data_IF_158101869624
#
_entry.id   IF_158101869624
#
_cell.length_a   1.000
_cell.length_b   1.000
_cell.length_c   1.000
_cell.angle_alpha   90.00
_cell.angle_beta   90.00
_cell.angle_gamma   90.00
#
_symmetry.space_group_name_H-M   'P 1'
#
loop_
_entity.id
_entity.type
_entity.pdbx_description
1 polymer ?
#
# COMPACT_ATOMS: atom_id res chain seq x y z
N UNK A 1 -9.17 -1.08 0.77
CA UNK A 1 -8.83 -0.81 2.17
C UNK A 1 -9.29 -1.07 2.85
N UNK A 2 -11.03 -0.40 2.85
CA UNK A 2 -11.85 -1.17 4.20
C UNK A 2 -11.57 -3.06 4.09
N UNK A 3 -11.86 -3.33 2.68
CA UNK A 3 -11.94 -4.58 2.58
C UNK A 3 -10.91 -5.59 3.31
N UNK A 4 -9.57 -5.08 3.05
CA UNK A 4 -8.30 -5.68 3.64
C UNK A 4 -8.81 -5.49 5.35
N UNK A 5 -8.63 -4.28 5.71
CA UNK A 5 -8.83 -4.11 6.98
C UNK A 5 -10.03 -4.48 7.70
N UNK A 6 -10.85 -5.09 7.13
CA UNK A 6 -12.36 -5.99 7.58
C UNK A 6 -11.94 -7.62 8.04
N UNK A 7 -11.29 -7.77 6.94
CA UNK A 7 -10.88 -9.58 6.87
C UNK A 7 -9.26 -9.34 7.57
N UNK A 8 -8.35 -8.31 7.82
CA UNK A 8 -7.32 -8.56 8.98
C UNK A 8 -8.44 -8.58 10.23
N UNK A 9 -9.24 -7.73 10.71
CA UNK A 9 -9.56 -7.68 11.89
C UNK A 9 -10.57 -8.83 12.00
N UNK A 10 -11.48 -9.50 11.24
CA UNK A 10 -11.97 -10.51 11.87
C UNK A 10 -11.15 -11.45 11.28
N UNK A 11 -9.90 -12.05 11.02
CA UNK A 11 -9.03 -13.33 10.76
C UNK A 11 -8.53 -13.39 12.45
N UNK A 12 -8.15 -11.56 13.04
CA UNK A 12 -7.68 -12.02 14.20
C UNK A 12 -8.64 -11.89 15.72
N UNK A 13 -10.39 -11.58 15.58
CA UNK A 13 -10.55 -12.02 16.21
C UNK A 13 -12.73 -12.50 15.64
N UNK A 14 -12.21 -14.01 15.54
CA UNK A 14 -13.45 -14.87 14.82
C UNK A 14 -14.57 -14.64 15.76
N UNK A 15 -14.81 -14.63 16.76
CA UNK A 15 -16.29 -14.14 17.39
C UNK A 15 -17.16 -12.95 17.27
N UNK A 16 -16.65 -12.43 16.52
CA UNK A 16 -16.97 -11.06 15.71
C UNK A 16 -17.40 -9.85 16.29
N UNK A 17 -17.53 -10.34 17.96
CA UNK A 17 -18.39 -8.97 18.72
C UNK A 17 -18.25 -7.52 18.69
N UNK A 18 -17.17 -7.22 18.03
CA UNK A 18 -17.02 -5.64 17.89
C UNK A 18 -17.14 -5.39 16.68
N UNK A 19 -18.01 -6.11 15.47
CA UNK A 19 -17.70 -5.95 14.35
C UNK A 19 -18.33 -4.81 13.35
N UNK A 20 -19.19 -4.25 14.09
CA UNK A 20 -19.43 -2.58 13.65
C UNK A 20 -18.77 -2.00 14.05
N UNK A 21 -17.89 -1.72 15.17
CA UNK A 21 -16.36 -1.04 15.14
C UNK A 21 -15.54 -1.50 14.33
N UNK A 22 -15.00 -2.41 14.02
CA UNK A 22 -14.38 -2.67 13.00
C UNK A 22 -14.45 -2.02 11.60
N UNK A 23 -15.47 -2.01 11.26
CA UNK A 23 -16.45 -1.07 9.95
C UNK A 23 -16.17 0.02 9.96
N UNK A 24 -16.43 1.09 11.12
CA UNK A 24 -16.94 2.28 11.43
C UNK A 24 -14.89 2.59 11.21
N UNK A 25 -14.39 1.58 12.03
CA UNK A 25 -12.41 2.07 12.09
C UNK A 25 -12.14 2.52 10.76
N UNK A 26 -12.50 0.73 9.75
CA UNK A 26 -11.98 0.26 8.61
C UNK A 26 -12.20 1.64 7.71
N UNK A 27 -13.66 2.33 8.00
CA UNK A 27 -14.07 3.33 6.64
C UNK A 27 -13.24 4.63 7.17
N UNK A 28 -13.47 4.54 8.36
CA UNK A 28 -12.13 6.17 8.75
C UNK A 28 -11.14 5.87 8.07
N UNK A 29 -10.71 4.91 8.82
CA UNK A 29 -8.87 4.69 7.91
C UNK A 29 -8.59 4.40 6.07
N UNK A 30 -9.31 4.36 5.83
CA UNK A 30 -9.63 4.23 4.67
C UNK A 30 -9.82 5.60 3.78
N UNK A 31 -10.81 6.25 4.21
CA UNK A 31 -10.87 7.27 3.66
C UNK A 31 -9.58 8.42 4.19
N UNK A 32 -9.12 7.89 5.26
CA UNK A 32 -7.84 8.75 5.47
C UNK A 32 -6.50 8.68 4.34
N UNK A 33 -6.53 7.07 3.98
CA UNK A 33 -5.34 6.53 3.31
C UNK A 33 -5.78 6.72 1.92
N UNK A 34 -7.26 6.31 1.56
CA UNK A 34 -7.64 6.22 0.25
C UNK A 34 -7.64 7.26 -0.54
N UNK A 35 -8.14 8.81 -0.07
CA UNK A 35 -8.49 10.13 -0.12
C UNK A 35 -7.10 10.92 0.41
N UNK A 36 -6.73 10.92 1.81
CA UNK A 36 -6.20 11.85 2.09
C UNK A 36 -4.46 11.15 1.35
N UNK A 37 -4.58 10.52 1.26
CA UNK A 37 -2.66 9.88 0.95
C UNK A 37 -2.50 10.07 -0.09
N UNK A 38 -3.08 10.86 -0.99
CA UNK A 38 -2.75 11.54 -1.98
C UNK A 38 -2.58 12.91 -1.80
N UNK A 39 -2.83 13.48 -1.02
CA UNK A 39 -2.81 14.70 -0.62
C UNK A 39 -1.63 15.54 -0.20
N UNK A 40 -0.67 16.87 -0.72
CA UNK A 40 -0.01 17.46 -0.35
C UNK A 40 -0.05 17.77 1.22
N UNK A 41 0.95 17.99 2.08
CA UNK A 41 0.69 18.46 3.66
C UNK A 41 0.13 19.50 3.91
N UNK A 42 0.11 20.28 3.44
CA UNK A 42 -0.59 21.50 3.45
C UNK A 42 -2.30 20.94 3.84
N UNK A 43 -3.05 20.40 2.46
CA UNK A 43 -4.21 19.87 2.27
C UNK A 43 -4.21 18.43 2.91
N UNK A 44 -3.55 17.87 3.59
CA UNK A 44 -3.69 16.83 4.70
C UNK A 44 -4.18 17.61 6.20
N UNK A 45 -3.32 18.79 6.33
CA UNK A 45 -4.14 19.26 7.80
C UNK A 45 -5.46 19.62 7.22
N UNK A 46 -5.93 20.16 6.49
CA UNK A 46 -7.01 20.61 5.82
C UNK A 46 -7.89 19.72 6.77
N UNK A 47 -7.74 18.52 5.06
CA UNK A 47 -8.17 17.32 5.22
C UNK A 47 -8.51 16.91 6.93
N UNK A 48 -7.40 16.49 7.44
CA UNK A 48 -7.73 15.84 8.60
C UNK A 48 -8.97 16.88 9.79
N UNK A 49 -8.70 17.97 9.81
CA UNK A 49 -9.32 18.89 10.65
C UNK A 49 -11.53 18.68 10.10
N UNK A 50 -11.13 18.74 8.63
CA UNK A 50 -12.45 18.01 8.26
C UNK A 50 -13.42 16.80 8.59
N UNK A 51 -12.18 15.97 8.18
CA UNK A 51 -13.24 14.56 8.02
C UNK A 51 -12.75 14.37 9.47
N UNK A 52 -12.14 15.43 10.77
CA UNK A 52 -12.80 14.63 12.40
C UNK A 52 -13.89 15.34 12.40
N UNK A 53 -14.25 16.46 11.91
CA UNK A 53 -15.81 16.91 12.56
C UNK A 53 -17.04 16.25 11.53
N UNK A 54 -16.71 15.58 10.27
CA UNK A 54 -17.68 15.07 10.20
C UNK A 54 -17.88 13.38 10.83
N UNK A 55 -16.64 13.19 10.97
CA UNK A 55 -16.94 11.62 11.79
C UNK A 55 -17.41 12.13 13.55
N UNK A 56 -16.77 13.10 13.88
CA UNK A 56 -17.65 13.77 14.95
C UNK A 56 -19.25 14.12 15.37
N UNK A 57 -19.76 14.36 14.14
CA UNK A 57 -20.89 15.09 13.75
C UNK A 57 -21.31 16.75 14.15
N UNK A 58 -19.87 17.29 14.11
CA UNK A 58 -19.74 18.56 14.54
C UNK A 58 -19.95 19.51 13.29
N UNK A 59 -19.97 18.85 11.83
CA UNK A 59 -19.77 19.47 10.63
C UNK A 59 -21.63 20.05 10.30
N UNK A 60 -22.11 21.13 10.67
CA UNK A 60 -23.27 21.37 10.37
C UNK A 60 -23.85 21.37 8.86
N UNK A 61 -22.93 21.58 7.90
CA UNK A 61 -23.40 21.35 6.30
C UNK A 61 -22.92 19.89 5.92
N UNK A 62 -22.65 18.91 6.65
CA UNK A 62 -22.82 17.54 6.96
C UNK A 62 -23.05 16.56 7.86
N UNK A 63 -24.13 16.98 8.37
CA UNK A 63 -24.67 16.11 9.45
C UNK A 63 -24.49 14.62 9.69
N UNK A 64 -24.60 13.77 10.21
CA UNK A 64 -24.84 12.52 10.36
C UNK A 64 -26.12 12.21 10.43
N UNK A 65 -26.22 10.85 9.19
CA UNK A 65 -26.94 10.78 8.52
C UNK A 65 -28.38 10.41 9.58
N UNK A 66 -29.48 10.20 9.99
CA UNK A 66 -30.38 9.72 10.77
C UNK A 66 -30.61 7.91 10.76
N UNK A 67 -30.29 8.01 9.65
CA UNK A 67 -30.16 6.26 9.41
C UNK A 67 -28.95 5.06 9.96
N UNK A 68 -27.86 6.38 10.49
CA UNK A 68 -26.45 6.04 10.86
C UNK A 68 -26.34 5.59 12.33
N UNK A 69 -26.47 4.71 12.89
CA UNK A 69 -26.23 4.70 14.38
C UNK A 69 -24.92 5.37 15.32
N UNK A 70 -25.31 5.72 16.09
CA UNK A 70 -23.98 6.78 16.93
C UNK A 70 -22.34 6.34 16.61
N UNK A 71 -21.49 6.50 16.31
CA UNK A 71 -20.46 6.61 16.08
C UNK A 71 -19.31 6.66 17.65
N UNK A 72 -19.58 5.25 17.68
CA UNK A 72 -18.76 4.55 19.03
C UNK A 72 -17.30 4.19 18.88
N UNK A 73 -16.57 5.69 17.92
CA UNK A 73 -15.27 5.06 17.38
C UNK A 73 -14.70 6.31 18.42
N UNK A 74 -13.56 6.25 19.45
CA UNK A 74 -12.40 7.08 19.53
C UNK A 74 -12.19 7.94 18.62
N UNK A 75 -11.71 8.79 18.16
CA UNK A 75 -11.54 9.67 17.13
C UNK A 75 -10.09 10.09 17.67
N UNK A 76 -8.88 9.84 17.30
CA UNK A 76 -7.93 10.77 17.65
C UNK A 76 -7.69 12.17 17.68
N UNK A 77 -7.01 12.48 19.02
CA UNK A 77 -7.46 14.26 19.03
C UNK A 77 -6.16 15.27 18.53
N UNK A 78 -4.87 14.07 19.39
CA UNK A 78 -3.56 14.78 18.73
C UNK A 78 -3.00 14.21 17.46
N UNK A 79 -2.35 15.32 17.30
CA UNK A 79 -1.75 14.68 15.61
C UNK A 79 -2.72 15.05 14.49
N UNK A 80 -2.07 14.21 13.36
CA UNK A 80 -3.17 13.65 12.05
C UNK A 80 -4.08 12.03 12.59
N UNK A 81 -4.60 12.18 12.04
CA UNK A 81 -4.98 10.36 12.32
C UNK A 81 -4.13 9.72 11.07
N UNK A 82 -3.73 10.27 10.33
CA UNK A 82 -2.89 9.37 9.26
C UNK A 82 -1.45 9.06 10.24
N UNK A 83 -1.23 9.59 10.97
CA UNK A 83 -0.17 9.31 12.67
C UNK A 83 -0.81 8.17 12.94
N UNK A 84 -1.52 7.23 13.08
CA UNK A 84 -2.25 6.14 13.59
C UNK A 84 -2.31 5.39 12.85
N UNK A 85 -2.29 3.58 13.75
CA UNK A 85 -2.99 2.87 12.99
C UNK A 85 -3.64 1.92 14.07
N UNK A 86 -4.82 1.12 13.57
CA UNK A 86 -5.60 0.68 14.37
C UNK A 86 -5.10 -0.71 14.84
N UNK A 87 -4.96 -1.47 16.00
CA UNK A 87 -4.73 -2.30 16.71
C UNK A 87 -6.46 -3.33 16.66
N UNK A 88 -6.65 -3.77 15.97
CA UNK A 88 -8.26 -5.01 15.73
C UNK A 88 -8.56 -5.50 17.27
N UNK A 89 -7.00 -5.69 17.85
CA UNK A 89 -7.37 -6.74 18.87
C UNK A 89 -8.72 -6.65 19.70
N UNK A 90 -9.45 -7.62 20.02
CA UNK A 90 -11.02 -7.75 20.98
C UNK A 90 -11.35 -5.85 20.43
N UNK A 91 -11.95 -5.11 21.23
CA UNK A 91 -12.57 -3.68 20.57
C UNK A 91 -11.51 -3.42 19.79
N UNK A 92 -10.63 -3.18 20.09
CA UNK A 92 -9.26 -2.38 19.34
C UNK A 92 -9.09 -1.02 19.93
N UNK A 93 -7.70 -0.40 19.19
CA UNK A 93 -7.11 0.61 19.62
C UNK A 93 -6.54 1.68 18.84
N UNK A 94 -6.24 2.64 18.98
CA UNK A 94 -5.75 3.40 18.26
C UNK A 94 -4.30 3.14 18.69
N UNK A 95 -3.14 3.18 17.70
CA UNK A 95 -1.78 3.44 18.09
C UNK A 95 -1.11 4.49 17.65
N UNK A 96 -0.62 5.38 18.51
CA UNK A 96 0.46 6.59 17.46
C UNK A 96 2.20 6.20 17.44
N UNK A 97 2.14 6.06 15.83
CA UNK A 97 3.34 5.91 15.02
C UNK A 97 4.15 6.78 16.11
N UNK A 98 4.56 8.21 16.37
CA UNK A 98 5.72 8.90 17.10
C UNK A 98 5.82 8.04 18.52
N UNK A 99 4.85 7.76 19.43
CA UNK A 99 5.07 6.66 20.60
C UNK A 99 5.64 5.63 20.29
N UNK A 100 4.98 4.68 19.06
CA UNK A 100 5.55 3.72 19.39
C UNK A 100 7.26 3.38 18.53
N UNK A 101 7.70 4.48 18.28
CA UNK A 101 8.65 5.06 17.78
C UNK A 101 10.08 5.31 18.72
N UNK A 102 9.22 5.84 19.12
CA UNK A 102 10.37 6.82 21.25
C UNK A 102 10.34 5.15 21.60
N UNK A 103 9.65 4.20 21.84
CA UNK A 103 9.76 2.90 22.23
C UNK A 103 10.76 2.06 21.44
N UNK A 104 10.94 2.09 20.24
CA UNK A 104 11.88 1.39 19.55
C UNK A 104 13.43 1.22 20.14
N UNK A 105 13.88 0.36 20.19
CA UNK A 105 15.64 0.50 20.18
C UNK A 105 16.48 0.10 19.03
N UNK A 106 16.83 1.31 18.30
CA UNK A 106 17.79 1.62 17.52
C UNK A 106 19.32 0.61 18.13
N UNK A 107 19.00 -0.79 17.19
CA UNK A 107 19.77 -1.53 16.58
C UNK A 107 21.45 -0.78 15.89
N UNK A 108 22.53 -0.84 16.67
CA UNK A 108 23.65 -0.30 16.43
C UNK A 108 23.87 -0.79 14.88
N UNK A 109 23.73 -0.33 13.63
CA UNK A 109 24.48 -1.04 12.61
C UNK A 109 25.52 -0.54 11.87
N UNK A 110 26.42 -1.74 11.58
CA UNK A 110 27.88 -1.30 11.39
C UNK A 110 27.79 -0.12 10.15
N UNK A 111 27.08 -0.23 9.20
CA UNK A 111 26.96 0.52 8.00
C UNK A 111 26.19 2.31 8.09
N UNK A 112 26.69 2.51 7.99
CA UNK A 112 25.69 3.96 8.40
C UNK A 112 25.29 4.60 6.72
N UNK A 113 25.86 3.46 5.39
CA UNK A 113 24.84 4.26 4.46
C UNK A 113 23.26 3.58 4.02
N UNK A 114 23.18 2.41 4.81
CA UNK A 114 22.25 1.58 5.20
C UNK A 114 20.88 1.67 6.45
N UNK A 115 21.60 2.76 7.25
CA UNK A 115 20.87 2.81 8.41
C UNK A 115 20.01 3.81 8.39
N UNK A 116 18.67 3.20 7.90
CA UNK A 116 17.36 4.24 7.84
C UNK A 116 17.50 4.50 9.05
N UNK A 117 17.44 5.65 9.75
CA UNK A 117 16.52 6.27 11.07
C UNK A 117 14.82 5.61 10.91
N UNK A 118 13.87 4.96 11.71
CA UNK A 118 12.61 4.81 11.66
C UNK A 118 12.27 5.91 11.63
N UNK A 119 11.59 6.45 10.82
CA UNK A 119 11.11 7.73 10.75
C UNK A 119 9.46 7.60 10.90
N UNK A 120 7.93 8.46 11.03
CA UNK A 120 7.17 8.10 11.15
C UNK A 120 6.16 8.13 9.51
N UNK A 121 7.04 8.41 8.95
CA UNK A 121 6.63 8.23 7.64
C UNK A 121 6.99 7.08 7.21
N UNK A 122 8.19 6.35 7.29
CA UNK A 122 8.34 4.95 7.29
C UNK A 122 7.99 3.88 7.75
N UNK A 123 7.66 3.80 9.04
CA UNK A 123 6.79 3.48 9.69
C UNK A 123 4.84 3.08 8.86
N UNK A 124 4.76 4.39 8.70
CA UNK A 124 3.42 4.77 7.71
C UNK A 124 2.92 3.89 6.68
N UNK A 125 4.31 4.04 6.11
CA UNK A 125 4.76 3.33 4.11
C UNK A 125 4.80 1.84 4.33
N UNK A 126 5.45 1.55 5.89
CA UNK A 126 5.86 0.46 5.77
C UNK A 126 4.41 -0.62 6.12
N UNK A 127 3.63 0.51 7.26
CA UNK A 127 2.37 -0.81 7.35
C UNK A 127 1.40 -0.97 6.19
N UNK A 128 1.17 0.41 5.30
CA UNK A 128 0.03 0.42 4.34
C UNK A 128 0.64 -0.57 2.88
N UNK A 129 1.69 -0.43 2.92
CA UNK A 129 2.76 -1.63 1.75
C UNK A 129 2.20 -2.67 2.00
N UNK A 130 2.85 -3.27 3.32
CA UNK A 130 2.90 -4.55 3.86
C UNK A 130 1.04 -5.63 4.28
N UNK A 131 0.33 -4.80 4.41
CA UNK A 131 -1.13 -4.57 3.99
C UNK A 131 -1.77 -4.98 2.77
N UNK A 132 -1.11 -3.96 1.94
CA UNK A 132 -1.17 -4.30 0.58
C UNK A 132 -0.71 -5.90 -0.28
N UNK A 133 0.62 -6.05 0.11
CA UNK A 133 1.22 -7.29 -0.21
C UNK A 133 0.44 -8.46 0.37
N UNK A 134 0.03 -8.39 1.93
CA UNK A 134 -0.28 -9.44 2.27
C UNK A 134 -2.13 -9.66 1.47
N UNK A 135 -2.73 -9.17 1.13
CA UNK A 135 -3.76 -9.00 0.47
C UNK A 135 -3.74 -9.44 -1.02
N UNK A 136 -2.58 -9.10 -1.76
CA UNK A 136 -2.38 -9.30 -3.28
C UNK A 136 -3.03 -8.50 -3.57
N UNK A 137 -3.14 -6.47 -3.24
CA UNK A 137 -3.39 -5.66 -3.70
C UNK A 137 -2.47 -5.01 -4.37
N UNK A 138 -2.49 -4.71 -5.75
CA UNK A 138 -1.07 -3.91 -6.38
C UNK A 138 -1.61 -2.19 -5.82
N UNK A 139 -0.72 -1.62 -5.65
CA UNK A 139 -0.17 -0.01 -4.54
C UNK A 139 0.83 0.98 -5.73
N UNK A 140 0.35 1.84 -5.78
CA UNK A 140 0.94 3.00 -6.19
C UNK A 140 2.02 3.54 -5.70
N UNK A 141 2.97 4.24 -5.42
CA UNK A 141 3.33 5.64 -4.61
C UNK A 141 3.62 6.36 -5.34
N UNK A 142 2.98 7.50 -5.27
CA UNK A 142 3.35 8.79 -6.09
C UNK A 142 4.24 9.77 -5.13
N UNK A 143 4.82 10.78 -5.29
CA UNK A 143 5.57 11.95 -5.12
C UNK A 143 6.83 12.26 -5.99
N UNK A 144 7.24 13.33 -5.21
CA UNK A 144 8.75 14.10 -6.40
C UNK A 144 9.92 13.18 -6.28
N UNK A 145 10.55 13.20 -7.44
CA UNK A 145 12.46 12.65 -7.32
C UNK A 145 12.23 12.86 -5.73
N UNK A 146 13.30 11.89 -5.68
CA UNK A 146 14.75 12.19 -4.60
C UNK A 146 13.89 12.23 -2.65
N UNK A 147 12.89 11.61 -2.89
CA UNK A 147 12.09 11.70 -1.52
C UNK A 147 12.12 9.92 -0.99
N UNK A 148 13.00 9.48 -1.94
CA UNK A 148 13.31 7.94 -1.00
C UNK A 148 11.95 6.95 -1.12
N UNK A 149 11.07 7.35 -1.88
CA UNK A 149 10.35 6.18 -2.68
C UNK A 149 10.92 5.07 -2.44
N UNK A 150 11.59 4.98 -3.76
CA UNK A 150 12.38 3.67 -3.93
C UNK A 150 13.13 2.83 -3.11
N UNK A 151 14.08 3.57 -2.23
CA UNK A 151 14.47 3.31 -1.20
C UNK A 151 13.77 2.87 0.15
N UNK A 152 12.75 3.44 0.00
CA UNK A 152 11.66 2.51 0.85
C UNK A 152 10.89 1.22 1.08
N UNK A 153 10.36 1.61 -0.32
CA UNK A 153 10.12 0.12 -1.03
C UNK A 153 10.71 -1.16 -1.17
N UNK A 154 11.78 -0.63 -1.50
CA UNK A 154 13.25 -1.93 -1.33
C UNK A 154 13.62 -2.19 0.26
N UNK A 155 13.53 -1.29 0.65
CA UNK A 155 14.26 -1.95 2.04
C UNK A 155 13.10 -2.89 2.74
N UNK A 156 11.23 -2.36 2.50
CA UNK A 156 10.48 -3.11 3.05
C UNK A 156 10.73 -4.34 2.30
N UNK A 157 10.66 -4.36 1.09
CA UNK A 157 10.65 -6.09 0.39
C UNK A 157 11.86 -6.74 0.84
N UNK A 158 13.25 -6.21 1.05
CA UNK A 158 14.39 -6.58 0.90
C UNK A 158 14.53 -7.55 2.71
N UNK A 159 14.17 -6.60 3.71
CA UNK A 159 14.93 -6.86 5.11
C UNK A 159 13.48 -7.24 5.71
N UNK A 160 12.06 -6.77 5.74
CA UNK A 160 11.20 -6.88 6.31
C UNK A 160 10.46 -8.11 5.91
N UNK A 161 10.14 -8.04 5.02
CA UNK A 161 9.06 -8.98 3.84
C UNK A 161 9.87 -10.84 4.47
N UNK A 162 8.76 -11.36 4.71
CA UNK A 162 9.37 -13.22 4.60
C UNK A 162 9.30 -13.75 3.44
N UNK A 163 10.82 -13.98 3.49
CA UNK A 163 11.24 -14.66 1.92
C UNK A 163 10.83 -15.71 1.71
N UNK A 164 10.34 -16.83 2.45
CA UNK A 164 9.76 -17.67 2.41
C UNK A 164 8.66 -17.70 2.17
N UNK A 165 7.55 -16.84 2.15
CA UNK A 165 6.37 -16.57 1.55
C UNK A 165 6.37 -15.67 0.15
N UNK A 166 7.45 -14.82 0.45
CA UNK A 166 7.55 -14.04 -1.15
C UNK A 166 8.73 -14.19 -1.57
N UNK A 167 8.92 -13.35 -2.51
CA UNK A 167 10.10 -13.27 -3.89
C UNK A 167 10.01 -12.32 -4.20
N UNK A 168 10.45 -11.20 -3.94
CA UNK A 168 10.91 -9.59 -4.41
C UNK A 168 11.42 -9.67 -6.01
N UNK A 169 11.31 -9.10 -6.22
CA UNK A 169 11.86 -8.91 -7.90
C UNK A 169 11.69 -6.70 -8.40
N UNK A 170 12.61 -6.62 -8.99
CA UNK A 170 12.89 -5.64 -8.98
C UNK A 170 13.23 -4.97 -10.78
N UNK A 171 12.23 -3.99 -10.99
CA UNK A 171 12.10 -3.55 -12.59
C UNK A 171 12.38 -1.96 -12.18
N UNK A 172 13.12 -1.41 -13.20
CA UNK A 172 13.58 0.00 -13.05
C UNK A 172 12.73 0.85 -14.92
N UNK A 173 12.14 1.36 -14.97
CA UNK A 173 11.13 1.77 -16.21
C UNK A 173 12.31 3.00 -16.70
N UNK A 174 12.65 2.67 -18.22
CA UNK A 174 13.68 3.79 -18.06
C UNK A 174 12.95 4.94 -19.68
N UNK A 175 13.05 5.29 -20.40
CA UNK A 175 12.38 6.07 -21.78
C UNK A 175 12.37 5.60 -22.73
N UNK A 176 13.50 4.18 -22.81
CA UNK A 176 13.62 3.39 -24.39
C UNK A 176 12.96 1.92 -23.77
N UNK A 177 12.08 1.48 -22.98
CA UNK A 177 12.07 0.35 -22.21
C UNK A 177 10.52 0.47 -23.00
N UNK A 178 10.14 -0.79 -23.89
CA UNK A 178 9.08 -1.13 -24.89
C UNK A 178 8.11 -2.34 -24.07
N UNK A 179 7.42 -2.65 -24.47
CA UNK A 179 6.05 -3.37 -24.17
C UNK A 179 7.08 -4.88 -24.10
N UNK A 180 7.53 -5.03 -24.83
CA UNK A 180 7.68 -6.43 -25.07
C UNK A 180 9.19 -6.88 -24.32
N UNK A 181 9.51 -5.60 -23.81
CA UNK A 181 10.89 -5.85 -22.81
C UNK A 181 10.86 -5.80 -21.70
N UNK A 182 9.47 -4.99 -21.46
CA UNK A 182 8.90 -5.08 -19.68
C UNK A 182 7.86 -6.07 -19.53
N UNK A 183 7.63 -7.01 -21.12
CA UNK A 183 7.06 -8.57 -20.88
C UNK A 183 8.40 -9.69 -20.47
N UNK A 184 9.53 -9.38 -21.13
CA UNK A 184 10.51 -10.49 -20.86
C UNK A 184 10.77 -10.68 -19.85
N UNK A 185 11.29 -8.95 -19.02
CA UNK A 185 11.97 -8.89 -17.98
C UNK A 185 11.00 -9.48 -16.47
N UNK A 186 9.39 -8.74 -16.72
CA UNK A 186 8.67 -9.31 -15.87
C UNK A 186 8.99 -11.00 -15.45
N UNK A 187 8.76 -11.70 -16.88
CA UNK A 187 8.64 -12.82 -17.31
C UNK A 187 10.34 -13.42 -17.05
N UNK A 188 11.18 -12.93 -16.74
CA UNK A 188 12.53 -13.68 -16.35
C UNK A 188 12.53 -13.35 -15.00
N UNK A 189 11.94 -12.74 -13.79
CA UNK A 189 11.84 -13.18 -12.65
C UNK A 189 10.99 -13.92 -12.39
N UNK A 190 10.49 -14.82 -12.79
CA UNK A 190 9.41 -16.03 -12.18
C UNK A 190 10.19 -17.65 -12.96
N UNK A 191 9.89 -18.42 -12.73
CA UNK A 191 10.02 -19.72 -12.73
C UNK A 191 8.81 -20.48 -13.69
N UNK A 192 8.94 -20.90 -15.36
CA UNK A 192 8.22 -21.74 -16.08
C UNK A 192 8.24 -22.81 -15.18
N UNK A 193 6.56 -22.75 -15.31
CA UNK A 193 5.91 -24.03 -14.79
C UNK A 193 5.42 -24.79 -15.82
N UNK A 194 4.83 -24.84 -17.24
CA UNK A 194 4.38 -25.13 -18.09
C UNK A 194 4.42 -24.19 -19.24
N UNK A 195 4.34 -24.61 -20.44
CA UNK A 195 4.29 -23.99 -21.53
C UNK A 195 3.60 -22.62 -21.43
N UNK A 196 3.47 -21.78 -21.44
CA UNK A 196 2.91 -20.07 -21.45
C UNK A 196 2.53 -20.01 -19.63
N UNK A 197 3.07 -21.04 -19.20
CA UNK A 197 3.08 -19.80 -17.21
C UNK A 197 4.01 -20.33 -16.81
N UNK A 198 3.97 -18.91 -16.11
CA UNK A 198 5.17 -18.55 -15.16
C UNK A 198 4.78 -18.23 -14.36
N UNK A 199 5.29 -18.19 -12.90
CA UNK A 199 4.97 -17.90 -11.78
C UNK A 199 5.92 -18.10 -10.36
N UNK A 200 6.27 -17.93 -9.38
CA UNK A 200 7.07 -17.60 -8.63
C UNK A 200 7.45 -19.04 -8.15
N UNK A 201 8.32 -19.40 -7.16
CA UNK A 201 8.66 -20.47 -6.51
C UNK A 201 7.55 -21.24 -6.00
N UNK A 202 7.59 -22.44 -5.84
CA UNK A 202 6.38 -22.80 -5.14
C UNK A 202 6.52 -22.77 -3.30
N UNK A 203 5.39 -22.38 -3.49
CA UNK A 203 4.72 -22.00 -1.54
C UNK A 203 4.77 -20.65 -1.71
N UNK A 204 5.46 -19.81 -2.69
CA UNK A 204 5.87 -18.45 -2.84
C UNK A 204 5.08 -17.41 -3.60
N UNK A 205 4.84 -16.08 -3.46
CA UNK A 205 3.98 -15.12 -3.84
C UNK A 205 5.43 -14.26 -4.13
N UNK A 206 4.98 -14.31 -6.20
CA UNK A 206 6.18 -12.78 -6.31
C UNK A 206 5.47 -11.51 -6.24
N UNK A 207 6.43 -10.49 -5.82
CA UNK A 207 6.04 -9.18 -5.63
C UNK A 207 7.24 -8.24 -6.45
N UNK A 208 6.42 -7.65 -7.60
CA UNK A 208 7.24 -7.17 -8.68
C UNK A 208 7.33 -5.49 -8.27
N UNK A 209 8.35 -4.94 -8.13
CA UNK A 209 8.35 -3.14 -7.57
C UNK A 209 8.81 -2.78 -9.14
N UNK A 210 8.07 -1.69 -9.70
CA UNK A 210 8.84 -1.17 -10.95
C UNK A 210 8.71 0.04 -10.65
N UNK A 211 9.99 0.56 -10.36
CA UNK A 211 10.47 2.13 -10.31
C UNK A 211 10.36 2.74 -11.26
N UNK A 212 9.98 4.01 -11.17
CA UNK A 212 9.98 4.88 -12.43
C UNK A 212 9.07 4.60 -13.58
N UNK A 213 7.44 4.61 -13.53
CA UNK A 213 7.10 4.11 -13.80
C UNK A 213 5.96 5.02 -14.63
N UNK A 214 6.29 5.97 -14.76
CA UNK A 214 5.91 7.78 -15.36
C UNK A 214 7.17 7.32 -16.51
N UNK A 215 8.40 6.92 -16.47
CA UNK A 215 9.03 7.26 -17.18
C UNK A 215 9.07 6.97 -19.07
N UNK A 216 8.85 5.80 -19.31
CA UNK A 216 8.42 5.04 -20.59
C UNK A 216 7.92 6.13 -21.59
N UNK A 217 8.51 6.24 -22.82
CA UNK A 217 8.31 7.00 -24.11
C UNK A 217 6.63 7.26 -24.41
N UNK A 218 6.17 8.53 -25.02
CA UNK A 218 5.13 8.17 -25.23
C UNK A 218 5.03 8.09 -26.63
N UNK A 219 3.79 7.17 -27.38
CA UNK A 219 4.04 6.84 -28.75
C UNK A 219 3.37 8.52 -29.20
N UNK A 220 2.85 7.98 -30.38
CA UNK A 220 1.99 9.40 -31.56
C UNK A 220 1.12 9.75 -31.06
N UNK A 221 -0.22 8.54 -30.76
CA UNK A 221 -1.06 8.41 -30.06
C UNK A 221 -1.19 8.94 -28.53
N UNK A 222 0.05 9.23 -27.86
CA UNK A 222 0.33 10.01 -26.35
C UNK A 222 -0.10 8.45 -25.79
N UNK A 223 -0.11 7.02 -25.57
CA UNK A 223 -0.22 6.19 -25.33
C UNK A 223 1.26 5.59 -24.85
N UNK A 224 1.28 5.05 -23.60
CA UNK A 224 2.98 4.52 -23.03
C UNK A 224 2.78 3.18 -23.06
N UNK A 225 3.20 2.19 -24.63
CA UNK A 225 2.84 0.95 -24.17
C UNK A 225 3.56 -0.02 -22.87
N UNK A 226 4.24 0.16 -22.17
CA UNK A 226 5.05 -0.61 -21.13
C UNK A 226 3.98 -0.37 -20.17
N UNK A 227 2.78 0.83 -19.73
CA UNK A 227 2.00 1.45 -19.16
C UNK A 227 1.23 0.06 -19.18
N UNK A 228 0.72 0.02 -20.50
CA UNK A 228 -0.90 -0.28 -21.39
C UNK A 228 -0.55 -1.66 -20.95
N UNK A 229 0.61 -2.32 -21.22
CA UNK A 229 0.70 -3.73 -20.26
C UNK A 229 0.64 -4.26 -19.40
N UNK A 230 0.75 -3.47 -18.52
CA UNK A 230 0.67 -3.98 -17.24
C UNK A 230 -1.36 -3.76 -16.66
N UNK A 231 -1.51 -2.49 -17.40
CA UNK A 231 -3.41 -2.81 -17.12
C UNK A 231 -4.18 -3.74 -17.95
N UNK A 232 -3.32 -4.28 -19.21
CA UNK A 232 -3.73 -5.32 -19.84
C UNK A 232 -3.93 -7.03 -18.65
N UNK A 233 -2.58 -6.61 -17.87
CA UNK A 233 -2.36 -8.09 -16.93
C UNK A 233 -3.49 -7.71 -15.92
N UNK A 234 -3.56 -6.13 -15.42
CA UNK A 234 -4.70 -6.47 -14.03
C UNK A 234 -5.95 -6.31 -14.60
N UNK A 235 -6.55 -6.25 -15.81
CA UNK A 235 -8.02 -6.61 -16.49
C UNK A 235 -8.58 -7.82 -16.95
N UNK A 236 -7.35 -8.29 -17.32
CA UNK A 236 -7.25 -10.03 -17.50
C UNK A 236 -6.69 -11.00 -16.90
N UNK A 237 -5.26 -10.47 -16.19
CA UNK A 237 -4.96 -11.66 -15.52
C UNK A 237 -3.85 -12.65 -16.17
N UNK A 238 -3.29 -12.02 -17.58
CA UNK A 238 -2.32 -12.56 -18.55
C UNK A 238 -1.92 -11.68 -19.72
N UNK A 239 -0.77 -12.22 -20.30
CA UNK A 239 -0.37 -11.40 -21.34
C UNK A 239 -0.55 -12.61 -22.46
N UNK A 240 -0.60 -12.44 -23.91
CA UNK A 240 -0.01 -12.88 -25.10
C UNK A 240 1.13 -13.41 -24.94
N UNK A 241 1.23 -14.51 -26.03
CA UNK A 241 2.98 -14.93 -26.16
C UNK A 241 3.58 -13.88 -27.31
N UNK A 242 4.28 -13.50 -27.30
CA UNK A 242 4.61 -12.66 -28.50
C UNK A 242 4.99 -13.89 -29.77
N UNK A 243 5.39 -14.39 -29.54
CA UNK A 243 5.38 -15.44 -30.46
C UNK A 243 4.87 -16.75 -30.93
N UNK A 244 3.79 -16.92 -30.15
CA UNK A 244 2.96 -17.72 -30.57
C UNK A 244 1.40 -16.97 -30.58
N UNK A 245 1.43 -17.37 -31.90
CA UNK A 245 0.15 -16.48 -33.02
C UNK A 245 -1.14 -17.84 -33.26
N UNK A 246 -1.07 -19.08 -32.43
CA UNK A 246 -1.73 -20.26 -32.50
C UNK A 246 -2.73 -19.72 -32.14
#
# INVERSE_FOLDING_TARGET
LVDMLLKDACDLNPNLTHLLIWVQVSCLFAGVWGIGGALNTASKELFDTFYKDIWRGNNPDHPIPETIDPIDIPIPSEGLIHDYYYNYSGKGTWKYWPDVLRGMKIEETINLQQTLVPTVDTAKYFHVLEMHIRHKIPILLVGPSGTGKSFYVQKMLMHELDLNKFSPAFLTFTTSISANLTQELIISKLVKRRRGVYGPEKGKLSVIFIDDMNMPAKEVYGAQPPIELLRQYFDHGHWYDLKDTS
#
